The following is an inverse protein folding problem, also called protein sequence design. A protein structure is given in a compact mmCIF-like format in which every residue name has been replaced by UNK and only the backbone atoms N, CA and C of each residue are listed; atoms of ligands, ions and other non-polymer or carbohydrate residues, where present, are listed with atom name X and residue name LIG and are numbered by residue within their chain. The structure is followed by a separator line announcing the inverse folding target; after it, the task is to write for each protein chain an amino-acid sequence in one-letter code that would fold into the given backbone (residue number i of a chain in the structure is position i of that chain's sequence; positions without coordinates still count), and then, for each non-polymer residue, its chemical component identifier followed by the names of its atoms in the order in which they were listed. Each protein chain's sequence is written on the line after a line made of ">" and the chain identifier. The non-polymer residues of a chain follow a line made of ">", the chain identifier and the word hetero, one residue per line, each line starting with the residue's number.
data_IF_057878935745
#
_entry.id   IF_057878935745
#
_cell.length_a   1.000
_cell.length_b   1.000
_cell.length_c   1.000
_cell.angle_alpha   90.00
_cell.angle_beta   90.00
_cell.angle_gamma   90.00
#
_symmetry.space_group_name_H-M   'P 1'
#
loop_
_entity.id
_entity.type
_entity.pdbx_description
1 polymer ?
#
# COMPACT_ATOMS: atom_id res chain seq x y z
N UNK A 1 4.67 9.02 -8.52
CA UNK A 1 5.25 8.11 -8.23
C UNK A 1 4.81 7.81 -6.47
N UNK A 2 5.06 6.92 -5.65
CA UNK A 2 4.52 6.84 -4.21
C UNK A 2 6.01 7.07 -3.48
N UNK A 3 5.22 8.47 -2.35
CA UNK A 3 5.88 8.60 -0.98
C UNK A 3 6.09 7.94 -0.12
N UNK A 4 6.76 7.50 0.29
CA UNK A 4 6.52 6.87 1.48
C UNK A 4 6.17 7.38 2.90
N UNK A 5 5.60 6.78 3.78
CA UNK A 5 5.42 7.56 5.17
C UNK A 5 6.12 6.40 6.23
N UNK A 6 6.25 5.32 5.56
CA UNK A 6 7.12 4.19 6.22
C UNK A 6 7.08 2.98 5.32
N UNK A 7 8.45 2.74 5.47
CA UNK A 7 8.71 1.20 4.56
C UNK A 7 9.37 -0.08 5.66
N UNK A 8 9.04 0.02 6.78
CA UNK A 8 9.40 -1.38 7.59
C UNK A 8 8.24 -2.54 7.53
N UNK A 9 8.09 -3.53 7.90
CA UNK A 9 7.20 -4.29 8.49
C UNK A 9 7.11 -4.20 9.89
N UNK A 10 6.15 -5.22 9.99
CA UNK A 10 5.29 -5.08 11.53
C UNK A 10 5.93 -4.96 12.65
N UNK A 11 6.93 -5.04 13.13
CA UNK A 11 8.08 -4.99 14.28
C UNK A 11 9.17 -3.94 13.80
N UNK A 12 8.66 -3.47 13.01
CA UNK A 12 10.64 -2.48 12.30
C UNK A 12 10.09 -1.33 12.95
N UNK A 13 11.08 -0.81 14.35
CA UNK A 13 11.48 0.38 14.56
C UNK A 13 12.04 1.46 14.12
N UNK A 14 12.77 1.43 12.94
CA UNK A 14 13.56 1.69 12.23
C UNK A 14 13.10 2.39 11.35
N UNK A 15 11.98 1.80 10.59
CA UNK A 15 11.88 2.25 9.43
C UNK A 15 10.24 2.63 9.93
N UNK A 16 9.23 2.02 10.46
CA UNK A 16 7.98 2.32 11.38
C UNK A 16 6.97 1.35 9.83
N UNK A 17 5.59 1.34 9.83
CA UNK A 17 4.85 0.36 9.05
C UNK A 17 4.93 0.66 7.76
N UNK A 18 5.13 0.05 6.92
CA UNK A 18 4.69 -0.20 5.40
C UNK A 18 3.41 1.01 5.48
N UNK A 19 3.85 2.14 4.57
CA UNK A 19 2.73 3.07 3.79
C UNK A 19 3.41 3.82 3.13
N UNK A 20 2.71 4.15 1.61
CA UNK A 20 2.69 5.29 0.93
C UNK A 20 1.81 5.54 0.62
N UNK A 21 2.02 7.17 0.02
CA UNK A 21 0.80 8.16 -0.69
C UNK A 21 1.22 8.38 -1.75
N UNK A 22 0.16 9.31 -2.75
CA UNK A 22 -0.01 9.95 -3.53
C UNK A 22 -0.79 11.12 -4.00
N UNK A 23 -0.68 12.22 -4.45
CA UNK A 23 -1.03 13.44 -4.41
C UNK A 23 -1.75 13.50 -6.09
N UNK A 24 -3.00 12.98 -6.05
CA UNK A 24 -3.43 13.42 -8.03
C UNK A 24 -4.78 14.57 -7.93
N UNK A 25 -4.25 15.53 -8.17
CA UNK A 25 -5.12 16.43 -8.73
C UNK A 25 -5.26 16.89 -6.98
N UNK A 26 -6.80 16.98 -6.52
CA UNK A 26 -6.71 17.67 -4.85
C UNK A 26 -7.16 16.50 -4.04
N UNK A 27 -7.22 15.26 -4.61
CA UNK A 27 -7.03 13.75 -3.97
C UNK A 27 -6.26 13.29 -3.27
N UNK A 28 -5.69 12.91 -2.44
CA UNK A 28 -5.13 12.12 -1.56
C UNK A 28 -5.33 10.36 -1.48
N UNK A 29 -4.57 9.96 -2.55
CA UNK A 29 -4.41 8.28 -1.90
C UNK A 29 -3.36 7.73 -1.22
N UNK A 30 -3.69 7.09 -0.45
CA UNK A 30 -3.22 6.57 0.71
C UNK A 30 -3.01 4.79 0.63
N UNK A 31 -1.97 4.01 0.40
CA UNK A 31 -1.61 2.77 0.42
C UNK A 31 -0.67 1.84 1.53
N UNK A 32 -1.86 1.35 2.48
CA UNK A 32 -1.98 1.03 3.73
C UNK A 32 -1.81 1.98 4.70
N UNK A 33 -2.31 1.89 5.74
CA UNK A 33 -2.42 2.34 7.09
C UNK A 33 -2.32 1.94 8.27
N UNK A 34 -1.06 1.79 8.79
CA UNK A 34 -0.48 1.18 9.99
C UNK A 34 -0.74 1.93 10.86
N UNK A 35 -0.31 1.14 12.45
CA UNK A 35 -0.64 1.89 13.89
C UNK A 35 -0.05 3.30 13.96
N UNK A 36 1.46 3.39 13.34
CA UNK A 36 2.28 4.82 13.26
C UNK A 36 1.67 5.57 12.36
N UNK A 37 1.17 5.41 11.05
CA UNK A 37 0.76 6.28 10.25
C UNK A 37 0.00 7.69 10.40
N UNK A 38 -0.89 7.73 10.96
CA UNK A 38 -2.00 8.73 11.61
C UNK A 38 -0.91 9.62 11.88
N UNK A 39 -0.15 9.38 13.41
CA UNK A 39 0.88 10.56 13.97
C UNK A 39 1.46 11.35 12.51
N UNK A 40 2.33 10.55 11.62
CA UNK A 40 3.11 11.17 10.71
C UNK A 40 2.33 12.03 9.57
N UNK A 41 1.10 11.71 9.35
CA UNK A 41 0.70 11.98 8.29
C UNK A 41 -0.08 13.55 8.81
N UNK A 42 -0.75 13.49 10.19
CA UNK A 42 -1.20 14.76 11.08
C UNK A 42 -0.48 15.51 10.99
N UNK A 43 0.98 14.91 11.32
CA UNK A 43 2.21 16.08 11.67
C UNK A 43 2.88 16.93 10.55
N UNK A 44 2.62 15.86 9.05
CA UNK A 44 2.96 16.54 7.94
C UNK A 44 2.05 17.51 7.48
N UNK A 45 0.36 17.54 7.77
CA UNK A 45 0.03 18.19 7.62
C UNK A 45 -1.08 17.79 5.82
N UNK A 46 -1.03 16.49 5.56
CA UNK A 46 -0.64 16.30 4.07
C UNK A 46 -2.67 16.07 3.94
N UNK A 47 -3.23 16.16 4.89
CA UNK A 47 -4.76 16.86 4.40
C UNK A 47 -5.41 18.11 4.17
N UNK A 48 -4.31 19.06 4.80
CA UNK A 48 -4.88 20.55 3.79
C UNK A 48 -5.09 20.53 2.67
N UNK A 49 -6.17 20.93 2.47
CA UNK A 49 -6.50 21.25 0.94
C UNK A 49 -7.34 20.27 -0.01
N UNK A 50 -7.37 18.76 0.99
CA UNK A 50 -7.84 17.65 0.10
C UNK A 50 -9.47 17.58 -0.05
N UNK A 51 -9.38 17.48 -1.28
CA UNK A 51 -11.61 17.52 -1.21
C UNK A 51 -11.50 16.03 -1.01
N UNK A 52 -10.69 14.54 -1.17
CA UNK A 52 -11.01 13.67 -1.05
C UNK A 52 -9.88 12.85 -0.25
N UNK A 53 -9.97 11.72 0.71
CA UNK A 53 -9.13 11.12 0.68
C UNK A 53 -9.26 9.25 0.81
N UNK A 54 -8.34 9.03 -0.36
CA UNK A 54 -8.44 7.18 -0.61
C UNK A 54 -7.72 6.56 -0.31
N UNK A 55 -7.99 5.73 0.58
CA UNK A 55 -7.28 4.21 1.62
C UNK A 55 -7.78 3.32 0.55
N UNK A 56 -6.58 2.49 0.08
CA UNK A 56 -6.23 1.88 -0.72
C UNK A 56 -5.39 0.53 -0.02
N UNK A 57 -6.45 -0.41 0.67
CA UNK A 57 -5.83 -1.54 2.00
C UNK A 57 -5.35 -2.55 1.43
N UNK A 58 -4.12 -3.06 1.60
CA UNK A 58 -3.76 -4.90 0.76
C UNK A 58 -4.44 -5.85 1.84
N UNK A 59 -4.05 -5.70 3.12
CA UNK A 59 -4.80 -6.88 4.50
C UNK A 59 -4.99 -5.89 5.40
N UNK A 60 -5.65 -6.96 6.49
CA UNK A 60 -6.20 -6.02 7.57
C UNK A 60 -5.17 -7.00 8.71
N UNK A 61 -3.99 -6.86 8.45
CA UNK A 61 -2.62 -6.93 9.73
C UNK A 61 -2.71 -5.36 10.35
N UNK A 62 -1.96 -5.36 11.73
CA UNK A 62 -1.80 -4.02 12.45
C UNK A 62 -1.19 -3.12 12.27
N UNK A 63 -0.21 -3.60 11.10
CA UNK A 63 1.01 -3.05 10.88
C UNK A 63 0.03 -2.16 9.29
N UNK A 64 -0.80 -2.99 8.56
CA UNK A 64 -1.68 -1.94 7.51
C UNK A 64 -2.47 -2.00 7.41
N UNK A 65 -3.27 -2.12 8.65
CA UNK A 65 -4.91 -1.38 8.84
C UNK A 65 -4.90 -0.67 10.20
N UNK A 66 -4.26 -1.03 11.02
CA UNK A 66 -4.12 -0.42 12.43
C UNK A 66 -4.67 0.62 12.49
N UNK A 67 -3.95 1.23 11.74
CA UNK A 67 -4.30 3.05 12.21
C UNK A 67 -5.58 3.65 11.50
N UNK A 68 -6.13 2.88 10.77
CA UNK A 68 -7.19 3.09 9.76
C UNK A 68 -8.56 3.81 10.79
N UNK A 69 -9.01 3.03 11.07
CA UNK A 69 -9.87 3.70 12.35
C UNK A 69 -10.04 5.13 13.08
N UNK A 70 -8.55 5.34 13.77
CA UNK A 70 -8.66 6.65 14.02
C UNK A 70 -8.09 7.56 12.72
N UNK A 71 -7.94 7.17 11.91
CA UNK A 71 -7.50 8.48 10.41
C UNK A 71 -8.94 8.33 10.00
N UNK A 72 -10.01 7.91 9.75
CA UNK A 72 -11.26 8.08 9.53
C UNK A 72 -11.82 9.13 10.46
N UNK A 73 -11.70 8.56 11.51
CA UNK A 73 -12.21 9.72 13.17
C UNK A 73 -11.79 10.90 12.69
N UNK A 74 -10.65 11.27 12.50
CA UNK A 74 -10.06 12.40 12.10
C UNK A 74 -10.31 13.16 11.13
N UNK A 75 -10.13 12.31 9.97
CA UNK A 75 -10.73 13.05 8.94
C UNK A 75 -12.34 13.69 8.83
N UNK A 76 -12.89 12.93 9.59
CA UNK A 76 -14.30 12.89 9.35
C UNK A 76 -14.96 14.34 10.36
N UNK A 77 -13.93 14.48 11.49
CA UNK A 77 -14.42 15.39 12.14
C UNK A 77 -13.35 16.47 12.08
N UNK A 78 -11.99 16.85 11.71
CA UNK A 78 -10.88 17.95 11.90
C UNK A 78 -10.91 18.18 10.17
N UNK A 79 -11.20 16.98 9.81
CA UNK A 79 -10.85 17.90 7.55
C UNK A 79 -12.00 18.01 7.41
N UNK A 80 -12.51 16.92 7.24
CA UNK A 80 -14.25 16.80 6.49
C UNK A 80 -15.56 17.69 6.92
N UNK A 81 -15.39 18.06 8.30
CA UNK A 81 -16.52 18.67 9.59
C UNK A 81 -17.88 17.26 9.27
N UNK A 82 -17.58 16.42 9.66
CA UNK A 82 -18.86 15.24 9.30
C UNK A 82 -18.95 14.72 7.60
N UNK A 83 -18.18 15.66 7.02
CA UNK A 83 -19.06 15.02 5.46
C UNK A 83 -18.17 13.66 4.96
N UNK A 84 -18.52 12.70 5.60
CA UNK A 84 -18.00 11.09 5.42
C UNK A 84 -18.08 10.52 3.82
N UNK A 85 -18.29 11.38 3.03
CA UNK A 85 -18.81 10.90 1.45
C UNK A 85 -17.33 11.15 1.04
N UNK A 86 -16.52 12.09 1.55
CA UNK A 86 -15.06 12.41 1.36
C UNK A 86 -13.81 11.07 2.00
N UNK A 87 -14.76 10.22 2.77
CA UNK A 87 -13.37 9.36 2.92
C UNK A 87 -13.79 7.86 2.61
N UNK A 88 -12.77 7.19 1.51
CA UNK A 88 -13.23 6.60 0.85
C UNK A 88 -12.05 5.36 1.13
N UNK A 89 -12.94 4.07 1.36
CA UNK A 89 -11.80 2.77 1.80
C UNK A 89 -12.12 1.89 0.57
N UNK A 90 -11.13 1.33 -0.16
CA UNK A 90 -11.21 0.25 -1.04
C UNK A 90 -10.68 -1.36 -0.45
N UNK A 91 -11.07 -2.03 -0.26
CA UNK A 91 -10.88 -3.01 -0.18
C UNK A 91 -11.50 -4.46 -0.17
N UNK A 92 -10.63 -5.67 -0.91
CA UNK A 92 -12.11 -6.43 -1.96
C UNK A 92 -12.83 -7.04 -1.17
N UNK A 93 -13.01 -7.10 0.56
CA UNK A 93 -13.85 -7.35 0.85
C UNK A 93 -14.32 -6.97 2.04
N UNK A 94 -15.82 -7.47 2.52
CA UNK A 94 -16.38 -6.97 3.78
C UNK A 94 -15.97 -7.48 4.99
N UNK A 95 -15.04 -7.87 5.51
CA UNK A 95 -14.27 -8.12 6.44
C UNK A 95 -13.87 -6.95 6.89
N UNK A 96 -13.49 -5.65 5.63
CA UNK A 96 -13.36 -4.07 6.49
C UNK A 96 -14.58 -3.70 7.53
N UNK A 97 -15.75 -4.03 7.11
CA UNK A 97 -16.50 -3.21 7.51
C UNK A 97 -16.57 -4.00 9.74
N UNK A 98 -16.17 -5.35 9.37
CA UNK A 98 -16.23 -5.92 10.90
C UNK A 98 -14.99 -5.25 11.39
N UNK A 99 -13.88 -5.33 10.89
CA UNK A 99 -12.38 -4.76 11.17
C UNK A 99 -12.95 -3.17 11.50
N UNK A 100 -13.48 -2.18 11.17
CA UNK A 100 -14.25 -0.71 11.40
C UNK A 100 -14.80 -0.50 12.73
N UNK A 101 -16.22 -1.75 12.47
CA UNK A 101 -16.94 -1.81 13.45
C UNK A 101 -16.45 -1.89 15.08
N UNK A 102 -15.15 -3.22 14.71
CA UNK A 102 -15.19 -3.32 15.90
C UNK A 102 -14.14 -2.08 16.93
N UNK A 103 -14.00 -1.46 15.96
CA UNK A 103 -13.16 -0.04 16.48
C UNK A 103 -14.18 1.46 16.57
N UNK A 104 -15.52 0.77 16.57
CA UNK A 104 -16.63 1.79 16.68
C UNK A 104 -17.49 2.77 15.40
N UNK A 105 -16.71 2.02 14.43
CA UNK A 105 -17.00 3.03 12.86
C UNK A 105 -17.86 2.02 12.72
N UNK A 106 -19.28 2.59 12.03
CA UNK A 106 -20.23 2.05 11.06
C UNK A 106 -20.22 2.66 9.42
N UNK A 107 -21.13 2.39 8.63
CA UNK A 107 -20.68 2.91 7.52
C UNK A 107 -21.41 4.04 6.98
N UNK A 108 -21.72 4.93 8.13
CA UNK A 108 -21.66 6.40 8.20
C UNK A 108 -20.40 6.98 8.39
N UNK A 109 -19.47 5.86 8.45
CA UNK A 109 -18.36 7.25 8.64
C UNK A 109 -17.17 7.16 7.28
N UNK A 110 -17.77 6.19 6.40
CA UNK A 110 -16.78 6.01 5.07
C UNK A 110 -17.69 5.79 4.16
N UNK A 111 -17.14 5.62 3.13
CA UNK A 111 -17.78 4.60 1.83
C UNK A 111 -16.64 3.68 1.68
N UNK A 112 -17.06 2.50 1.89
CA UNK A 112 -16.58 1.30 1.36
C UNK A 112 -16.76 1.26 -0.05
N UNK A 113 -15.09 0.62 -0.84
CA UNK A 113 -15.37 0.04 -2.26
C UNK A 113 -14.97 -1.26 -2.02
N UNK A 114 -15.86 -2.51 -3.09
CA UNK A 114 -15.21 -3.89 -2.57
C UNK A 114 -15.06 -4.49 -3.49
N UNK A 115 -14.80 -3.90 -4.67
CA UNK A 115 -14.56 -3.98 -6.37
C UNK A 115 -13.16 -4.94 -6.58
N UNK A 116 -13.25 -5.62 -7.14
CA UNK A 116 -11.67 -5.75 -7.52
C UNK A 116 -10.92 -5.40 -8.13
N UNK A 117 -11.85 -4.55 -9.29
CA UNK A 117 -11.58 -3.54 -10.44
C UNK A 117 -12.38 -2.96 -10.82
N UNK A 118 -11.77 -1.23 -10.53
CA UNK A 118 -13.21 -0.04 -11.22
C UNK A 118 -12.36 0.75 -11.63
N UNK A 119 -12.51 1.93 -12.33
CA UNK A 119 -12.35 3.12 -12.38
C UNK A 119 -12.97 4.50 -11.78
N UNK A 120 -12.07 5.29 -11.75
CA UNK A 120 -12.20 6.71 -10.73
C UNK A 120 -12.17 7.90 -11.07
N UNK A 121 -12.93 8.88 -11.43
CA UNK A 121 -12.53 10.23 -12.23
C UNK A 121 -11.98 11.07 -10.85
N UNK A 122 -10.82 11.41 -11.02
CA UNK A 122 -9.89 12.02 -9.74
C UNK A 122 -10.35 13.80 -9.88
N UNK A 123 -10.73 14.00 -9.01
CA UNK A 123 -10.90 15.58 -8.90
C UNK A 123 -9.85 16.65 -9.05
N UNK A 124 -10.40 16.93 -10.40
CA UNK A 124 -9.70 18.59 -10.68
C UNK A 124 -7.89 18.11 -11.65
N UNK A 125 -8.34 17.04 -12.76
CA UNK A 125 -7.47 15.86 -13.28
C UNK A 125 -8.24 15.90 -14.72
N UNK A 126 -9.49 15.53 -15.22
CA UNK A 126 -10.53 15.61 -15.91
C UNK A 126 -9.69 13.93 -16.47
N UNK A 127 -9.30 12.98 -15.94
CA UNK A 127 -8.50 11.75 -16.13
C UNK A 127 -9.06 10.96 -15.11
N UNK A 128 -9.08 9.29 -15.68
CA UNK A 128 -9.41 8.37 -15.31
C UNK A 128 -8.24 7.52 -14.53
N UNK A 129 -8.10 7.42 -13.35
CA UNK A 129 -7.52 6.06 -12.62
C UNK A 129 -7.76 4.95 -12.48
N UNK A 130 -7.55 3.89 -13.47
CA UNK A 130 -7.87 2.37 -13.30
C UNK A 130 -6.72 1.58 -11.92
N UNK A 131 -7.85 0.88 -10.72
CA UNK A 131 -7.00 0.29 -10.11
C UNK A 131 -7.71 -1.48 -9.86
N UNK A 132 -6.52 -2.18 -9.67
CA UNK A 132 -7.15 -3.68 -9.84
C UNK A 132 -6.72 -4.31 -8.03
N UNK A 133 -7.13 -5.30 -7.60
CA UNK A 133 -6.68 -5.80 -6.92
C UNK A 133 -6.31 -7.28 -7.14
N UNK A 134 -5.65 -7.91 -6.70
CA UNK A 134 -4.92 -9.42 -7.02
C UNK A 134 -4.80 -10.04 -5.64
N UNK A 135 -4.85 -11.30 -5.84
CA UNK A 135 -4.65 -12.44 -4.40
C UNK A 135 -3.72 -12.42 -4.54
N UNK A 136 -2.82 -12.30 -3.23
CA UNK A 136 -1.72 -12.25 -2.58
C UNK A 136 -1.37 -13.10 -1.87
N UNK A 137 -0.34 -13.80 -1.71
CA UNK A 137 -0.34 -15.26 -1.18
C UNK A 137 0.81 -14.92 0.20
N UNK A 138 -0.01 -14.31 1.14
CA UNK A 138 0.73 -14.04 2.55
C UNK A 138 0.17 -14.81 3.74
N UNK A 139 -1.16 -14.91 4.01
CA UNK A 139 -1.17 -15.96 5.20
C UNK A 139 -2.56 -16.94 4.34
N UNK A 140 -1.80 -18.03 5.39
CA UNK A 140 -3.13 -19.56 4.86
C UNK A 140 -4.33 -19.32 5.42
N UNK A 141 -4.48 -18.19 6.69
CA UNK A 141 -5.44 -17.59 7.31
C UNK A 141 -6.87 -17.52 6.54
N UNK A 142 -7.55 -18.29 6.24
CA UNK A 142 -8.97 -17.70 5.17
C UNK A 142 -9.64 -16.84 6.36
N UNK A 143 -10.75 -15.71 6.12
CA UNK A 143 -11.30 -14.86 6.47
C UNK A 143 -12.71 -16.07 7.10
N UNK A 144 -13.34 -15.57 7.94
CA UNK A 144 -14.45 -16.64 8.20
C UNK A 144 -15.56 -17.00 6.62
N UNK A 145 -15.13 -16.37 5.87
CA UNK A 145 -15.85 -16.82 4.60
C UNK A 145 -15.21 -18.29 3.55
N UNK A 146 -13.89 -18.17 4.38
CA UNK A 146 -12.70 -18.77 3.55
C UNK A 146 -12.18 -18.94 2.31
N UNK A 147 -11.96 -17.01 2.33
CA UNK A 147 -11.98 -16.46 1.33
C UNK A 147 -9.76 -15.55 1.86
N UNK A 148 -9.50 -15.75 0.72
CA UNK A 148 -8.11 -14.49 0.97
C UNK A 148 -8.36 -13.20 0.93
N UNK A 149 -7.46 -12.76 2.24
CA UNK A 149 -7.95 -11.36 2.49
C UNK A 149 -6.36 -10.74 2.48
N UNK A 150 -5.94 -11.27 1.39
CA UNK A 150 -4.47 -10.32 1.25
C UNK A 150 -4.70 -10.23 -0.28
N UNK A 151 -4.08 -9.03 -0.80
CA UNK A 151 -3.80 -8.03 -2.42
C UNK A 151 -2.71 -7.35 -2.13
N UNK A 152 -2.32 -7.88 -3.50
CA UNK A 152 -1.66 -6.86 -4.39
C UNK A 152 -2.41 -5.82 -5.15
N UNK A 153 -2.00 -4.46 -5.46
CA UNK A 153 -2.77 -3.53 -6.28
C UNK A 153 -1.73 -2.83 -7.02
N UNK A 154 -2.74 -3.07 -8.25
CA UNK A 154 -2.33 -2.34 -9.58
C UNK A 154 -3.11 -1.08 -9.65
N UNK A 155 -2.30 -0.23 -9.93
CA UNK A 155 -3.02 1.11 -10.76
C UNK A 155 -2.24 1.90 -11.79
N UNK A 156 -3.16 2.46 -12.66
CA UNK A 156 -3.08 3.09 -13.78
C UNK A 156 -3.50 4.64 -14.03
N UNK A 157 -2.99 5.58 -14.97
CA UNK A 157 -3.35 6.74 -15.88
C UNK A 157 -3.11 6.36 -16.82
N UNK A 158 -3.75 6.73 -17.97
CA UNK A 158 -3.67 6.80 -19.00
C UNK A 158 -2.43 7.92 -19.18
N UNK A 159 -1.29 7.59 -20.29
CA UNK A 159 -0.03 8.42 -20.81
C UNK A 159 0.39 9.55 -19.29
N UNK A 160 0.33 8.98 -17.83
CA UNK A 160 1.00 9.39 -16.66
C UNK A 160 1.79 8.55 -16.03
N UNK A 161 1.39 6.85 -15.90
CA UNK A 161 1.78 6.09 -14.60
C UNK A 161 1.49 4.80 -15.27
N UNK A 162 1.90 3.76 -14.81
CA UNK A 162 1.54 2.18 -14.08
C UNK A 162 2.35 1.67 -13.07
N UNK A 163 1.75 1.65 -12.33
CA UNK A 163 2.40 1.06 -10.98
C UNK A 163 1.50 -0.26 -10.21
N UNK A 164 2.90 -0.90 -9.35
CA UNK A 164 2.25 -2.13 -8.41
C UNK A 164 2.64 -2.03 -7.60
N UNK A 165 1.99 -2.46 -6.23
CA UNK A 165 2.37 -2.15 -4.97
C UNK A 165 2.10 -3.54 -4.51
N UNK A 166 2.60 -4.79 -4.06
CA UNK A 166 2.72 -6.16 -3.73
C UNK A 166 1.84 -6.52 -2.54
N UNK A 167 1.71 -5.40 -1.71
CA UNK A 167 1.15 -5.76 -0.24
C UNK A 167 2.23 -6.36 0.17
N UNK A 168 1.84 -7.18 1.45
CA UNK A 168 2.57 -8.58 1.88
C UNK A 168 2.42 -9.82 0.61
N UNK A 169 3.87 -10.32 0.32
CA UNK A 169 3.24 -12.08 -0.31
C UNK A 169 4.57 -12.69 0.04
N UNK A 170 4.68 -13.97 -0.12
CA UNK A 170 5.91 -15.18 -0.38
C UNK A 170 6.48 -15.22 -1.53
N UNK A 171 5.85 -14.43 -2.69
CA UNK A 171 6.12 -14.83 -4.08
C UNK A 171 6.33 -13.86 -4.75
N UNK A 172 7.57 -13.63 -5.75
CA UNK A 172 7.31 -12.79 -6.70
C UNK A 172 6.89 -12.67 -8.01
N UNK A 173 5.21 -12.05 -7.93
CA UNK A 173 4.34 -12.02 -8.65
C UNK A 173 4.64 -12.53 -10.38
N UNK A 174 4.35 -13.24 -11.12
CA UNK A 174 4.71 -13.90 -12.47
C UNK A 174 4.13 -12.55 -13.41
N UNK A 175 3.01 -12.01 -13.39
CA UNK A 175 3.29 -10.70 -13.92
C UNK A 175 4.50 -9.70 -14.15
N UNK A 176 5.32 -9.72 -13.18
CA UNK A 176 5.87 -8.79 -13.25
C UNK A 176 7.33 -8.79 -14.06
N UNK A 177 6.99 -9.98 -14.61
CA UNK A 177 8.75 -10.66 -15.69
C UNK A 177 7.97 -9.70 -16.76
N UNK A 178 7.25 -8.64 -16.63
CA UNK A 178 7.01 -8.20 -17.91
C UNK A 178 7.17 -6.28 -17.73
N UNK A 179 8.55 -6.29 -16.63
CA UNK A 179 8.64 -5.03 -16.15
C UNK A 179 9.02 -3.84 -16.45
N UNK A 180 9.15 -3.95 -18.19
CA UNK A 180 8.84 -2.86 -18.93
C UNK A 180 7.21 -2.23 -19.46
N UNK A 181 6.41 -3.16 -18.98
CA UNK A 181 5.10 -1.98 -18.94
C UNK A 181 4.54 -1.33 -17.63
N UNK A 182 5.87 -1.38 -16.55
CA UNK A 182 5.71 -0.67 -15.34
C UNK A 182 6.35 0.50 -15.13
N UNK A 183 5.86 1.70 -14.59
CA UNK A 183 6.88 2.66 -14.20
C UNK A 183 7.72 2.83 -13.01
N UNK A 184 7.07 2.23 -12.24
CA UNK A 184 7.45 1.38 -10.79
C UNK A 184 6.74 -0.11 -10.33
N UNK A 185 7.84 -0.83 -9.76
CA UNK A 185 7.22 -2.07 -8.72
C UNK A 185 7.42 -1.55 -7.20
N UNK A 186 6.27 -1.53 -6.47
CA UNK A 186 6.77 -1.77 -5.00
C UNK A 186 7.08 -2.92 -4.46
N UNK A 187 7.92 -3.79 -4.26
CA UNK A 187 7.82 -4.86 -3.54
C UNK A 187 8.27 -5.17 -2.41
N UNK A 188 7.56 -5.76 -1.61
CA UNK A 188 7.61 -6.34 -0.25
C UNK A 188 9.31 -6.98 -0.42
N UNK A 189 10.11 -7.56 0.32
CA UNK A 189 11.45 -7.85 0.84
C UNK A 189 11.91 -8.30 2.01
N UNK A 190 12.25 -9.32 2.64
CA UNK A 190 12.64 -9.39 4.10
C UNK A 190 14.15 -10.08 3.86
N UNK A 191 15.32 -9.72 4.53
CA UNK A 191 16.69 -10.04 5.00
C UNK A 191 16.59 -11.97 5.58
N UNK A 192 15.40 -12.23 5.96
CA UNK A 192 14.96 -13.59 6.49
C UNK A 192 14.71 -14.75 5.96
N UNK A 193 16.32 -15.17 5.41
CA UNK A 193 15.99 -16.37 4.49
C UNK A 193 15.21 -17.70 4.48
N UNK A 194 14.93 -18.00 5.64
CA UNK A 194 13.80 -18.96 5.70
C UNK A 194 12.49 -18.32 6.12
N UNK A 195 12.14 -17.54 5.54
CA UNK A 195 10.84 -16.66 5.74
C UNK A 195 9.95 -17.54 4.79
N UNK A 196 8.66 -17.53 5.07
CA UNK A 196 7.67 -18.77 4.43
C UNK A 196 6.43 -17.78 4.01
N UNK A 197 6.33 -16.68 4.69
CA UNK A 197 5.19 -15.63 4.74
C UNK A 197 5.52 -14.68 3.92
N UNK A 198 7.08 -13.89 3.81
CA UNK A 198 7.40 -12.90 2.90
C UNK A 198 8.57 -13.60 2.02
N UNK A 199 8.74 -12.45 1.19
CA UNK A 199 9.58 -12.71 -0.09
C UNK A 199 10.86 -12.64 0.56
N UNK A 200 12.20 -13.78 0.58
CA UNK A 200 12.92 -13.72 0.84
C UNK A 200 13.98 -12.59 0.11
N UNK A 201 15.10 -12.13 0.40
CA UNK A 201 15.72 -11.29 -0.79
C UNK A 201 16.73 -12.27 -1.61
N UNK A 202 17.05 -13.31 -0.94
CA UNK A 202 17.84 -14.57 -2.22
C UNK A 202 16.51 -14.97 -2.88
N UNK A 203 15.27 -14.87 -2.78
CA UNK A 203 14.15 -15.58 -3.90
C UNK A 203 14.11 -14.54 -4.91
N UNK A 204 13.81 -12.78 -4.32
CA UNK A 204 13.89 -11.84 -5.30
C UNK A 204 15.01 -12.19 -6.22
N UNK A 205 16.55 -12.32 -5.87
CA UNK A 205 17.44 -11.95 -6.75
C UNK A 205 16.89 -13.11 -7.85
N UNK A 206 16.56 -14.42 -7.71
CA UNK A 206 16.64 -15.46 -8.36
C UNK A 206 15.52 -15.20 -8.96
N UNK A 207 14.40 -14.50 -9.02
CA UNK A 207 13.37 -14.31 -9.77
C UNK A 207 13.80 -13.46 -10.64
N UNK A 208 14.98 -12.26 -10.30
CA UNK A 208 14.84 -11.46 -11.34
C UNK A 208 16.64 -11.48 -12.03
N UNK A 209 17.34 -12.71 -11.98
CA UNK A 209 18.84 -13.21 -12.15
C UNK A 209 19.11 -12.86 -13.56
N UNK A 210 17.79 -12.41 -14.68
CA UNK A 210 17.97 -12.18 -16.24
C UNK A 210 17.52 -11.05 -16.17
N UNK A 211 17.19 -9.80 -15.43
CA UNK A 211 16.88 -8.72 -14.96
C UNK A 211 18.26 -7.52 -15.57
N UNK A 212 17.71 -6.95 -16.41
CA UNK A 212 19.21 -5.40 -16.65
C UNK A 212 18.94 -4.97 -15.05
N UNK A 213 19.80 -4.12 -15.26
CA UNK A 213 20.05 -3.04 -13.44
C UNK A 213 19.32 -2.22 -13.52
N UNK A 214 18.63 -1.46 -14.77
CA UNK A 214 17.60 -0.72 -15.46
C UNK A 214 16.17 -0.86 -14.84
N UNK A 215 15.97 -2.52 -15.05
CA UNK A 215 14.74 -2.67 -14.81
C UNK A 215 14.56 -3.44 -13.21
N UNK A 216 15.69 -3.70 -12.73
CA UNK A 216 15.82 -3.77 -11.17
C UNK A 216 15.64 -2.49 -10.46
N UNK A 217 16.18 -1.16 -11.39
CA UNK A 217 15.81 0.04 -10.64
C UNK A 217 14.32 0.19 -10.31
N UNK A 218 13.24 -0.05 -11.54
CA UNK A 218 12.07 0.13 -11.29
C UNK A 218 11.82 -0.35 -10.10
N UNK A 219 12.18 -1.98 -9.59
CA UNK A 219 11.82 -2.72 -8.39
C UNK A 219 12.23 -1.74 -7.21
N UNK A 220 11.16 -1.34 -6.79
CA UNK A 220 11.21 0.09 -5.54
C UNK A 220 10.81 -0.99 -4.09
N UNK A 221 12.00 -1.26 -2.88
CA UNK A 221 12.01 -2.43 -2.15
C UNK A 221 11.58 -1.69 -1.00
N UNK A 222 10.10 -2.44 0.04
CA UNK A 222 10.04 -2.00 0.86
C UNK A 222 9.44 -3.18 1.97
N UNK A 223 8.68 -2.83 2.93
CA UNK A 223 8.35 -3.92 4.19
C UNK A 223 9.21 -4.54 4.98
N UNK A 224 10.64 -3.55 4.60
CA UNK A 224 12.28 -3.71 5.45
C UNK A 224 12.18 -4.63 6.54
N UNK A 225 13.08 -5.08 7.12
CA UNK A 225 12.88 -5.94 8.52
C UNK A 225 14.33 -4.41 9.23
N UNK A 226 14.25 -4.63 10.39
CA UNK A 226 15.40 -3.35 11.05
C UNK A 226 16.77 -4.27 10.42
N UNK A 227 16.98 -5.39 10.11
CA UNK A 227 18.24 -5.89 9.65
C UNK A 227 18.68 -6.45 8.49
N UNK A 228 17.40 -5.46 7.48
CA UNK A 228 17.70 -5.64 5.88
C UNK A 228 19.24 -4.70 5.38
N UNK A 229 19.76 -5.23 4.47
CA UNK A 229 20.99 -4.72 3.82
C UNK A 229 20.55 -3.72 2.58
N UNK A 230 20.53 -2.91 3.43
CA UNK A 230 19.96 -1.66 1.82
C UNK A 230 21.40 -1.23 0.89
N UNK A 231 22.21 -1.36 1.68
CA UNK A 231 23.80 -1.01 0.66
C UNK A 231 23.90 -1.90 -0.13
N UNK A 232 23.61 -3.67 -0.22
CA UNK A 232 23.50 -4.67 -0.34
C UNK A 232 22.56 -4.92 -1.91
N UNK A 233 21.65 -4.03 -1.65
CA UNK A 233 19.89 -4.07 -2.22
C UNK A 233 20.24 -3.08 -3.35
N UNK A 234 21.23 -2.12 -3.39
CA UNK A 234 21.28 -0.62 -3.87
C UNK A 234 22.54 -1.28 -4.96
N UNK A 235 23.57 -2.03 -4.40
CA UNK A 235 24.45 -2.15 -5.15
C UNK A 235 24.20 -3.40 -6.73
N UNK A 236 22.96 -4.18 -6.31
CA UNK A 236 22.87 -5.50 -6.86
C UNK A 236 21.40 -4.68 -7.83
N UNK A 237 21.57 -2.84 -7.58
CA UNK A 237 20.82 -2.24 -9.26
C UNK A 237 18.79 -2.30 -8.64
N UNK A 238 18.69 -2.66 -7.12
CA UNK A 238 17.12 -2.40 -7.15
C UNK A 238 17.24 -0.50 -6.77
N UNK A 239 16.08 -0.34 -6.24
CA UNK A 239 15.86 1.09 -5.79
C UNK A 239 15.02 0.56 -4.06
N UNK A 240 15.29 1.28 -3.54
CA UNK A 240 14.81 1.03 -2.22
C UNK A 240 13.71 2.20 -1.47
N UNK A 241 12.91 1.89 -0.60
CA UNK A 241 11.74 2.89 -0.34
C UNK A 241 12.55 3.40 0.69
N UNK A 242 12.04 4.96 1.39
CA UNK A 242 12.72 5.68 2.04
C UNK A 242 11.38 6.26 2.44
N UNK A 243 11.43 6.58 3.89
CA UNK A 243 10.52 7.26 4.30
C UNK A 243 10.96 8.71 4.23
N UNK A 244 9.96 9.66 3.98
CA UNK A 244 9.74 11.22 3.97
C UNK A 244 9.87 11.68 5.42
N UNK A 245 10.24 13.07 5.87
CA UNK A 245 10.88 13.81 6.71
C UNK A 245 9.39 14.31 6.74
N UNK A 246 7.92 14.05 6.63
CA UNK A 246 7.09 14.57 6.57
C UNK A 246 6.18 15.90 7.76
#
# INVERSE_FOLDING_TARGET
>A
MLHFIGTGGAFSAKFGNNSAYMELGTELFIFDCGVDVFAKLQAGKLFEGKTRVNFFITHLHCDHAGGLGVMIAYLKYMVFHGDSSRICVYFPSKSMEDLLRLQGLDEQWYTLYVNRWDELVVDGMEKVLEYSFEEASHTEELNYEGKNNCFSIEMSMEDEFTIFYSGDTNFFAEKLKNIHNYDAIYHEVTGYEEATRHLSYSKLLEATKDFTKEERKKIVLMHLDDGFDVERALGDGFSVGKAEEI
#
